data_IF_879841171082
#
_entry.id   IF_879841171082
#
_cell.length_a   1.000
_cell.length_b   1.000
_cell.length_c   1.000
_cell.angle_alpha   90.00
_cell.angle_beta   90.00
_cell.angle_gamma   90.00
#
_symmetry.space_group_name_H-M   'P 1'
#
loop_
_entity.id
_entity.type
_entity.pdbx_description
1 polymer ?
#
# COMPACT_ATOMS: atom_id res chain seq x y z
N UNK A 1 -16.65 2.92 3.89
CA UNK A 1 -15.66 2.29 3.72
C UNK A 1 -14.89 1.64 4.71
N UNK A 2 -14.28 0.50 4.67
CA UNK A 2 -14.22 -0.05 5.64
C UNK A 2 -12.91 -0.10 5.73
N UNK A 3 -12.35 -0.14 7.01
CA UNK A 3 -10.65 0.39 7.25
C UNK A 3 -9.81 -0.47 6.48
N UNK A 4 -10.50 -2.27 6.39
CA UNK A 4 -9.33 -2.28 5.13
C UNK A 4 -9.17 -1.59 3.90
N UNK A 5 -10.52 -1.55 3.19
CA UNK A 5 -10.52 -0.38 2.00
C UNK A 5 -9.55 0.86 1.96
N UNK A 6 -9.68 1.26 3.18
CA UNK A 6 -9.14 2.55 3.78
C UNK A 6 -7.46 2.19 3.80
N UNK A 7 -6.82 1.08 3.94
CA UNK A 7 -6.04 0.83 4.42
C UNK A 7 -5.48 0.37 3.23
N UNK A 8 -5.77 -0.48 1.98
CA UNK A 8 -5.45 -0.78 0.47
C UNK A 8 -5.49 0.78 0.01
N UNK A 9 -6.34 1.63 -0.03
CA UNK A 9 -6.35 3.16 -0.91
C UNK A 9 -4.55 3.83 0.05
N UNK A 10 -4.11 3.34 1.41
CA UNK A 10 -2.92 4.04 1.66
C UNK A 10 -1.68 3.15 0.99
N UNK A 11 -1.79 2.26 1.29
CA UNK A 11 -0.71 1.31 0.09
C UNK A 11 -0.71 1.35 -1.10
N UNK A 12 -2.04 1.80 -1.83
CA UNK A 12 -2.13 2.24 -3.45
C UNK A 12 -1.45 3.49 -3.35
N UNK A 13 -1.53 4.06 -2.28
CA UNK A 13 -1.49 5.63 -2.43
C UNK A 13 -0.30 5.93 -1.96
N UNK A 14 0.36 5.00 -1.36
CA UNK A 14 2.37 5.09 -0.83
C UNK A 14 3.18 3.62 -1.24
N UNK A 15 3.45 3.01 -2.20
CA UNK A 15 4.02 1.66 -2.85
C UNK A 15 4.86 1.73 -2.20
N UNK A 16 5.54 1.01 -1.61
CA UNK A 16 7.30 0.36 -1.10
C UNK A 16 7.03 1.58 0.24
N UNK A 17 5.86 1.88 0.63
CA UNK A 17 5.92 1.94 2.25
C UNK A 17 6.02 0.85 3.35
N UNK A 18 7.19 1.18 4.57
CA UNK A 18 7.11 0.01 5.26
C UNK A 18 5.94 0.49 6.35
N UNK A 19 6.06 -1.11 6.82
CA UNK A 19 4.94 -1.43 8.17
C UNK A 19 4.81 -0.54 8.99
N UNK A 20 6.03 -0.07 9.07
CA UNK A 20 6.26 1.49 10.69
C UNK A 20 5.43 2.70 9.69
N UNK A 21 5.85 2.98 8.74
CA UNK A 21 5.49 4.18 7.77
C UNK A 21 4.12 3.99 7.57
N UNK A 22 3.20 2.56 7.31
CA UNK A 22 2.01 2.51 6.84
C UNK A 22 1.18 2.56 7.92
N UNK A 23 1.64 2.31 9.36
CA UNK A 23 1.12 2.79 10.85
C UNK A 23 1.10 4.47 10.93
N UNK A 24 1.97 5.09 10.85
CA UNK A 24 2.40 6.25 10.77
C UNK A 24 1.22 6.93 10.23
N UNK A 25 1.29 6.84 8.45
CA UNK A 25 0.23 7.39 7.77
C UNK A 25 -1.36 6.57 7.90
N UNK A 26 -1.22 5.87 8.67
CA UNK A 26 -3.11 5.35 9.56
C UNK A 26 -3.52 6.12 10.50
N UNK A 27 -2.58 6.30 11.65
CA UNK A 27 -3.12 7.46 12.24
C UNK A 27 -3.22 8.69 11.94
N UNK A 28 -2.65 9.15 10.88
CA UNK A 28 -3.53 10.34 10.38
C UNK A 28 -4.38 10.44 10.83
N UNK A 29 -5.22 12.05 11.17
CA UNK A 29 -6.76 12.63 11.75
C UNK A 29 -7.46 12.27 10.55
N UNK A 30 -7.19 12.18 9.47
CA UNK A 30 -7.76 12.83 8.21
C UNK A 30 -7.98 10.87 7.56
N UNK A 31 -7.54 9.67 7.80
CA UNK A 31 -7.36 8.50 8.02
C UNK A 31 -8.84 7.58 8.80
N UNK A 32 -9.53 7.20 8.26
CA UNK A 32 -10.41 6.21 9.19
C UNK A 32 -9.91 4.97 9.26
N UNK A 33 -8.49 4.54 10.00
CA UNK A 33 -8.34 3.46 10.18
C UNK A 33 -7.53 3.67 11.56
N UNK A 34 -7.74 2.60 12.17
CA UNK A 34 -7.09 2.74 13.93
C UNK A 34 -5.45 2.04 13.93
N UNK A 35 -4.41 2.25 14.07
CA UNK A 35 -3.24 2.17 14.13
C UNK A 35 -2.91 1.27 14.71
N UNK A 36 -3.33 0.31 15.75
CA UNK A 36 -3.11 -0.82 16.52
C UNK A 36 -3.88 -2.05 15.46
N UNK A 37 -4.67 -1.38 14.60
CA UNK A 37 -5.14 -2.49 13.91
C UNK A 37 -4.29 -2.73 12.27
N UNK A 38 -3.69 -1.92 11.66
CA UNK A 38 -2.83 -1.92 10.41
C UNK A 38 -1.54 -2.91 10.74
N UNK A 39 -1.46 -3.72 11.76
CA UNK A 39 -0.71 -4.88 10.84
C UNK A 39 -1.43 -6.43 10.43
N UNK A 40 -2.66 -6.47 11.53
CA UNK A 40 -3.70 -7.63 11.63
C UNK A 40 -3.82 -7.26 9.83
N UNK A 41 -4.67 -5.98 9.27
CA UNK A 41 -5.02 -5.69 8.38
C UNK A 41 -3.89 -6.00 6.97
N UNK A 42 -2.82 -5.68 6.88
CA UNK A 42 -1.73 -5.83 6.38
C UNK A 42 -1.70 -7.64 6.22
N UNK A 43 -1.88 -8.03 7.02
CA UNK A 43 -1.52 -9.58 7.26
C UNK A 43 -2.73 -10.31 6.96
N UNK A 44 -3.64 -9.77 6.67
CA UNK A 44 -5.21 -10.14 5.72
C UNK A 44 -5.05 -9.60 4.52
N UNK A 45 -4.23 -8.48 4.17
CA UNK A 45 -4.54 -7.87 2.87
C UNK A 45 -3.42 -9.17 2.13
N UNK A 46 -2.61 -9.86 2.81
CA UNK A 46 -1.46 -10.53 2.48
C UNK A 46 -2.03 -12.03 1.91
N UNK A 47 -2.34 -12.29 2.91
CA UNK A 47 -3.30 -13.50 2.82
C UNK A 47 -4.59 -13.77 1.74
N UNK A 48 -4.99 -12.36 1.61
CA UNK A 48 -6.45 -12.39 0.48
C UNK A 48 -5.57 -12.04 -0.85
N UNK A 49 -4.06 -11.87 -0.95
CA UNK A 49 -3.22 -11.99 -2.42
C UNK A 49 -3.33 -10.33 -2.90
N UNK A 50 -4.02 -9.48 -1.94
CA UNK A 50 -4.60 -7.81 -2.03
C UNK A 50 -3.21 -6.87 -2.11
N UNK A 51 -2.20 -7.47 -1.29
CA UNK A 51 -1.19 -7.27 -1.26
C UNK A 51 -0.06 -7.24 -1.42
N UNK A 52 1.20 -7.20 -1.52
CA UNK A 52 2.60 -7.64 -1.56
C UNK A 52 3.52 -7.45 -0.32
N UNK A 53 4.23 -8.74 0.44
CA UNK A 53 5.39 -7.62 1.41
C UNK A 53 6.77 -8.22 0.11
N UNK A 54 7.17 -7.18 -0.12
CA UNK A 54 8.10 -7.14 -0.58
C UNK A 54 9.89 -6.89 -0.11
N UNK A 55 10.79 -7.42 0.12
CA UNK A 55 11.62 -7.43 0.58
C UNK A 55 11.32 -7.89 2.08
N UNK A 56 10.44 -8.10 2.53
CA UNK A 56 10.06 -8.40 3.68
C UNK A 56 9.89 -7.51 4.61
N UNK A 57 9.65 -6.31 4.41
CA UNK A 57 9.36 -4.83 5.09
C UNK A 57 8.79 -3.74 3.97
N UNK A 58 8.44 -4.01 3.20
CA UNK A 58 7.96 -3.09 1.88
C UNK A 58 6.06 -3.26 1.15
N UNK A 59 5.80 -2.29 1.41
CA UNK A 59 4.39 -3.09 0.78
C UNK A 59 3.50 -2.19 -0.54
N UNK A 60 3.36 -3.41 -1.30
CA UNK A 60 3.18 -3.01 -2.49
C UNK A 60 1.81 -3.45 -3.15
N UNK A 61 0.67 -3.03 -4.02
CA UNK A 61 -0.25 -3.80 -3.95
C UNK A 61 -0.21 -4.60 -5.45
N UNK A 62 -0.66 -5.72 -5.09
CA UNK A 62 -0.72 -7.06 -5.81
C UNK A 62 -1.10 -6.69 -7.61
N UNK A 63 -2.12 -5.66 -8.04
CA UNK A 63 -2.68 -5.06 -8.90
C UNK A 63 -3.89 -6.20 -9.49
N UNK A 64 -4.97 -5.62 -10.13
CA UNK A 64 -6.25 -6.07 -9.92
C UNK A 64 -7.35 -5.13 -9.90
N UNK A 65 -7.39 -4.45 -8.95
CA UNK A 65 -8.50 -3.29 -8.77
C UNK A 65 -7.95 -1.86 -8.66
N UNK A 66 -6.48 -1.48 -7.96
CA UNK A 66 -6.18 -0.36 -8.20
C UNK A 66 -5.20 0.04 -9.61
N UNK A 67 -5.51 0.50 -10.26
CA UNK A 67 -4.95 0.86 -11.60
C UNK A 67 -3.86 2.02 -10.87
N UNK A 68 -2.52 2.27 -11.21
CA UNK A 68 -1.31 2.80 -10.89
C UNK A 68 -2.17 4.20 -11.51
N UNK A 69 -3.14 4.15 -12.69
CA UNK A 69 -3.55 5.88 -13.58
C UNK A 69 -4.76 6.61 -11.99
N UNK A 70 -4.54 5.73 -10.88
CA UNK A 70 -5.16 6.51 -9.87
C UNK A 70 -4.92 7.31 -8.61
N UNK A 71 -4.04 6.79 -8.61
CA UNK A 71 -2.62 7.69 -7.75
C UNK A 71 -1.97 8.59 -8.41
N UNK A 72 -1.63 9.54 -8.19
CA UNK A 72 -0.28 10.60 -8.99
C UNK A 72 0.76 10.13 -8.28
N UNK A 73 1.61 8.78 -8.45
CA UNK A 73 2.73 8.69 -8.51
C UNK A 73 3.49 9.11 -9.44
N UNK A 74 4.83 10.17 -9.11
CA UNK A 74 5.61 10.27 -10.08
C UNK A 74 6.26 8.93 -10.50
N UNK A 75 5.59 8.75 -12.00
CA UNK A 75 6.32 8.46 -12.91
C UNK A 75 8.17 8.54 -12.10
N UNK A 76 8.86 7.94 -11.92
CA UNK A 76 9.99 7.61 -11.86
C UNK A 76 10.25 6.38 -12.69
N UNK A 77 10.98 7.57 -13.61
CA UNK A 77 11.31 7.35 -15.62
C UNK A 77 12.34 6.18 -15.66
N UNK A 78 12.82 5.56 -14.37
CA UNK A 78 14.05 5.02 -13.78
C UNK A 78 13.56 3.26 -13.92
N UNK A 79 12.18 2.98 -14.80
CA UNK A 79 12.04 1.81 -15.19
C UNK A 79 12.27 1.40 -16.57
N UNK A 80 12.56 2.33 -17.47
CA UNK A 80 12.83 2.33 -18.91
C UNK A 80 14.09 2.37 -19.93
N UNK A 81 14.84 1.91 -18.64
CA UNK A 81 16.23 1.46 -19.33
C UNK A 81 16.57 -0.07 -19.23
N UNK A 82 15.92 -0.82 -19.12
CA UNK A 82 17.09 -1.99 -19.58
C UNK A 82 16.14 -2.84 -20.57
N UNK A 83 16.09 -3.35 -21.70
CA UNK A 83 16.00 -4.06 -23.13
C UNK A 83 14.76 -2.95 -24.06
N UNK A 84 14.84 -2.65 -25.23
CA UNK A 84 16.14 -3.08 -26.14
C UNK A 84 16.44 -1.93 -27.57
#
# INVERSE_FOLDING_TARGET
>A
MSEYDALLNVIAAHPGASRKELRELAGDAERAIDPDTVDDLLDDALAREDALEASGSYWVMRTGRFHPDEYGHPITNEWQNETL
#
